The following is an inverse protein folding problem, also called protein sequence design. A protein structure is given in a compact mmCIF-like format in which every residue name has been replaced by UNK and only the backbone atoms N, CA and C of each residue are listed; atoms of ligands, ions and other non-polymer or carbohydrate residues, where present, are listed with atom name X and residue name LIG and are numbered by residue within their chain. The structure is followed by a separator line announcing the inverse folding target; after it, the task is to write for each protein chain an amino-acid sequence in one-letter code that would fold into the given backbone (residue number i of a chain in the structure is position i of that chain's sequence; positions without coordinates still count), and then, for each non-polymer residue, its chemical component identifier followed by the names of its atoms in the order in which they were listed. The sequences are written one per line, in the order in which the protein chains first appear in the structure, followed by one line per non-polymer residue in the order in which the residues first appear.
data_IF_627024408273
#
_entry.id   IF_627024408273
#
_cell.length_a   1.000
_cell.length_b   1.000
_cell.length_c   1.000
_cell.angle_alpha   90.00
_cell.angle_beta   90.00
_cell.angle_gamma   90.00
#
_symmetry.space_group_name_H-M   'P 1'
#
loop_
_entity.id
_entity.type
_entity.pdbx_description
1 polymer ?
#
# COMPACT_ATOMS: atom_id res chain seq x y z
N UNK A 1 -5.98 -6.57 -35.07
CA UNK A 1 -6.31 -4.92 -33.93
C UNK A 1 -5.08 -5.17 -32.93
N UNK A 2 -4.46 -5.58 -32.42
CA UNK A 2 -3.18 -5.74 -31.63
C UNK A 2 -2.05 -5.32 -32.08
N UNK A 3 -1.25 -5.17 -33.61
CA UNK A 3 -0.25 -4.54 -33.63
C UNK A 3 0.03 -3.19 -33.67
N UNK A 4 -1.39 -2.47 -32.89
CA UNK A 4 -0.98 -0.64 -33.89
C UNK A 4 -1.12 0.14 -32.17
N UNK A 5 -0.76 -0.27 -31.36
CA UNK A 5 -0.70 0.00 -29.84
C UNK A 5 0.93 0.39 -29.58
N UNK A 6 1.54 -0.64 -29.90
CA UNK A 6 2.82 -0.46 -29.24
C UNK A 6 3.80 -0.22 -30.01
N UNK A 7 3.68 0.58 -31.18
CA UNK A 7 4.38 1.18 -31.96
C UNK A 7 4.57 3.19 -30.97
N UNK A 8 3.78 3.87 -29.93
CA UNK A 8 4.04 4.88 -29.91
C UNK A 8 4.61 5.26 -28.55
N UNK A 9 5.14 4.08 -27.94
CA UNK A 9 6.40 4.33 -26.78
C UNK A 9 7.43 3.97 -27.40
N UNK A 10 7.97 3.31 -28.51
CA UNK A 10 9.27 3.08 -28.73
C UNK A 10 10.53 4.67 -29.00
N UNK A 11 9.79 5.37 -28.58
CA UNK A 11 10.66 6.94 -29.06
C UNK A 11 11.21 7.44 -27.42
N UNK A 12 11.85 7.20 -26.73
CA UNK A 12 12.49 8.28 -25.88
C UNK A 12 13.48 7.15 -25.05
N UNK A 13 14.67 6.98 -25.64
CA UNK A 13 15.81 6.68 -24.69
C UNK A 13 16.49 8.24 -23.64
N UNK A 14 16.58 7.58 -22.45
CA UNK A 14 18.09 7.90 -21.95
C UNK A 14 18.25 7.94 -20.41
N UNK A 15 19.73 7.42 -20.66
CA UNK A 15 20.68 7.20 -18.75
C UNK A 15 20.01 7.57 -17.46
N UNK A 16 19.95 6.63 -16.71
CA UNK A 16 21.25 6.58 -15.90
C UNK A 16 21.32 5.82 -14.84
N UNK A 17 22.22 4.75 -14.60
CA UNK A 17 22.46 4.47 -13.24
C UNK A 17 21.63 3.85 -11.23
N UNK A 18 22.54 2.08 -11.36
CA UNK A 18 21.94 1.65 -10.26
C UNK A 18 22.52 1.67 -9.56
N UNK A 19 21.53 1.90 -8.13
CA UNK A 19 22.25 1.51 -6.42
C UNK A 19 21.42 0.21 -6.15
N UNK A 20 22.25 -1.34 -6.33
CA UNK A 20 21.55 -2.53 -5.93
C UNK A 20 21.39 -2.89 -4.23
N UNK A 21 20.49 -3.03 -3.87
CA UNK A 21 20.17 -3.61 -2.64
C UNK A 21 19.84 -4.98 -2.85
N UNK A 22 21.19 -5.24 -1.84
CA UNK A 22 21.69 -6.95 -2.52
C UNK A 22 20.33 -7.80 -2.01
N UNK A 23 20.28 -9.16 -2.41
CA UNK A 23 19.41 -10.21 -1.49
C UNK A 23 19.87 -10.70 -0.44
N UNK A 24 18.52 -10.60 0.96
CA UNK A 24 18.49 -11.06 1.84
C UNK A 24 19.11 -12.67 2.04
N UNK A 25 20.03 -13.49 1.72
CA UNK A 25 20.46 -14.56 2.07
C UNK A 25 19.09 -15.41 2.93
N UNK A 26 18.95 -16.00 2.87
CA UNK A 26 18.11 -17.26 3.62
C UNK A 26 17.86 -18.64 2.92
N UNK A 27 18.47 -19.70 2.64
CA UNK A 27 18.47 -21.05 2.01
C UNK A 27 18.88 -21.22 0.88
N UNK A 28 19.42 -21.99 -0.19
CA UNK A 28 19.70 -22.15 -1.75
C UNK A 28 18.15 -22.52 -2.10
N UNK A 29 17.51 -21.17 -3.10
CA UNK A 29 16.51 -21.32 -3.72
C UNK A 29 16.54 -19.89 -4.42
N UNK A 30 15.85 -19.47 -5.17
CA UNK A 30 15.90 -18.65 -6.16
C UNK A 30 15.28 -17.40 -5.37
N UNK A 31 16.00 -16.28 -5.83
CA UNK A 31 15.77 -15.34 -4.73
C UNK A 31 14.19 -14.02 -5.25
N UNK A 32 12.93 -14.28 -4.23
CA UNK A 32 11.80 -13.86 -4.78
C UNK A 32 12.60 -12.50 -5.00
N UNK A 33 11.86 -12.21 -5.96
CA UNK A 33 11.63 -10.56 -6.42
C UNK A 33 10.46 -9.41 -6.08
N UNK A 34 10.74 -9.27 -4.84
CA UNK A 34 10.23 -8.50 -3.54
C UNK A 34 9.74 -7.43 -4.01
N UNK A 35 10.15 -6.86 -5.00
CA UNK A 35 9.58 -5.59 -6.02
C UNK A 35 7.87 -5.89 -6.60
N UNK A 36 6.62 -6.07 -6.05
CA UNK A 36 5.57 -5.78 -6.77
C UNK A 36 5.22 -4.17 -5.80
N UNK A 37 5.81 -3.54 -5.35
CA UNK A 37 5.72 -2.04 -4.47
C UNK A 37 5.00 -1.27 -6.08
N UNK A 38 4.22 -0.94 -5.48
CA UNK A 38 3.57 0.24 -6.23
C UNK A 38 3.87 1.73 -6.20
N UNK A 39 5.15 1.24 -5.01
CA UNK A 39 6.10 2.69 -4.57
C UNK A 39 7.72 2.11 -5.74
N UNK A 40 7.93 3.43 -6.71
CA UNK A 40 9.26 3.43 -6.89
C UNK A 40 9.52 2.97 -8.44
N UNK A 41 9.24 3.44 -9.52
CA UNK A 41 9.13 3.48 -10.50
C UNK A 41 9.29 5.02 -10.40
N UNK A 42 10.33 6.07 -10.46
CA UNK A 42 11.19 6.98 -10.04
C UNK A 42 11.49 8.16 -11.37
N UNK A 43 10.17 7.73 -12.47
CA UNK A 43 10.26 8.84 -13.51
C UNK A 43 8.93 8.98 -14.63
N UNK A 44 7.66 9.10 -13.36
CA UNK A 44 6.77 9.70 -14.06
C UNK A 44 5.39 10.53 -12.90
N UNK A 45 6.61 11.55 -12.57
CA UNK A 45 5.76 12.64 -11.90
C UNK A 45 5.57 13.80 -13.06
N UNK A 46 5.42 13.93 -13.94
CA UNK A 46 5.43 15.63 -14.16
C UNK A 46 3.47 15.42 -15.11
N UNK A 47 2.57 15.51 -15.20
CA UNK A 47 1.85 16.40 -15.59
C UNK A 47 0.41 16.83 -14.60
N UNK A 48 0.38 18.17 -14.23
CA UNK A 48 -0.74 18.77 -13.58
C UNK A 48 -2.00 18.10 -12.45
N UNK A 49 -2.05 19.05 -11.85
CA UNK A 49 -3.27 19.35 -10.74
C UNK A 49 -4.35 20.08 -11.89
N UNK A 50 -5.29 18.76 -12.28
CA UNK A 50 -6.85 19.58 -12.17
C UNK A 50 -7.59 18.17 -11.84
N UNK A 51 -8.99 18.38 -11.72
CA UNK A 51 -9.88 17.73 -10.76
C UNK A 51 -10.45 16.00 -11.79
N UNK A 52 -10.66 15.42 -10.84
CA UNK A 52 -11.98 14.36 -10.89
C UNK A 52 -11.23 12.87 -11.87
N UNK A 53 -10.08 12.04 -11.31
CA UNK A 53 -10.88 10.75 -11.36
C UNK A 53 -10.35 10.05 -10.67
N UNK A 54 -11.87 8.96 -9.81
CA UNK A 54 -11.72 7.80 -9.01
C UNK A 54 -10.56 6.88 -9.42
N UNK A 55 -9.21 6.42 -9.71
CA UNK A 55 -8.71 5.86 -9.52
C UNK A 55 -7.08 6.00 -8.96
N UNK A 56 -7.14 5.61 -7.47
CA UNK A 56 -5.58 5.32 -6.85
C UNK A 56 -6.12 4.34 -6.03
N UNK A 57 -4.55 3.24 -6.21
CA UNK A 57 -4.32 1.90 -5.40
C UNK A 57 -3.01 2.63 -4.43
N UNK A 58 -3.29 2.52 -3.26
CA UNK A 58 -2.24 3.26 -2.45
C UNK A 58 -1.70 2.89 -1.32
N UNK A 59 -2.19 1.39 -0.94
CA UNK A 59 -2.43 1.43 0.44
C UNK A 59 -1.08 0.69 1.43
N UNK A 60 0.00 0.10 0.92
CA UNK A 60 1.44 0.47 1.56
C UNK A 60 1.76 1.35 1.34
N UNK A 61 1.57 2.67 0.45
CA UNK A 61 1.93 3.75 0.52
C UNK A 61 1.20 5.07 1.56
N UNK A 62 -0.10 4.35 1.53
CA UNK A 62 -0.88 5.43 3.01
C UNK A 62 -0.69 5.58 3.88
N UNK A 63 0.35 4.88 4.65
CA UNK A 63 1.06 4.91 5.88
C UNK A 63 1.52 6.23 6.16
N UNK A 64 2.12 6.50 5.08
CA UNK A 64 2.90 7.52 4.79
C UNK A 64 2.41 9.13 4.17
N UNK A 65 1.13 8.64 3.88
CA UNK A 65 0.27 9.51 3.36
C UNK A 65 -0.33 10.62 4.45
N UNK A 66 -0.82 11.87 4.34
CA UNK A 66 -1.30 12.63 5.37
C UNK A 66 -2.87 12.41 5.80
N UNK A 67 -3.16 12.64 7.29
CA UNK A 67 -4.57 12.55 7.69
C UNK A 67 -5.82 13.21 6.94
N UNK A 68 -5.15 14.19 6.53
CA UNK A 68 -6.68 15.01 5.71
C UNK A 68 -6.50 14.60 3.90
N UNK A 69 -5.40 13.77 3.60
CA UNK A 69 -4.91 13.56 2.01
C UNK A 69 -6.16 12.02 1.88
N UNK A 70 -5.59 11.35 3.10
CA UNK A 70 -6.06 9.94 2.82
C UNK A 70 -7.14 9.80 3.01
N UNK A 71 -8.53 10.50 3.85
CA UNK A 71 -9.33 9.88 4.62
C UNK A 71 -10.23 11.11 3.99
N UNK A 72 -10.09 11.86 2.96
CA UNK A 72 -10.65 13.46 2.38
C UNK A 72 -11.28 13.90 3.08
N UNK A 73 -10.85 14.02 4.62
CA UNK A 73 -11.21 15.14 5.01
C UNK A 73 -10.47 16.31 4.99
N UNK A 74 -11.55 17.19 5.19
CA UNK A 74 -11.64 19.25 4.90
C UNK A 74 -10.13 19.29 5.09
N UNK A 75 -9.15 19.39 3.87
CA UNK A 75 -7.36 20.46 4.30
C UNK A 75 -8.22 21.38 5.59
N UNK A 76 -7.75 21.15 6.93
CA UNK A 76 -7.93 22.34 7.90
C UNK A 76 -8.13 23.18 7.50
N UNK A 77 -8.77 24.48 7.14
CA UNK A 77 -9.34 25.20 6.63
C UNK A 77 -7.99 26.24 6.48
N UNK A 78 -7.14 26.16 5.87
CA UNK A 78 -5.82 27.13 6.00
C UNK A 78 -6.19 28.19 5.03
N UNK A 79 -7.14 29.03 6.21
CA UNK A 79 -8.02 29.99 6.00
C UNK A 79 -6.96 31.28 6.16
N UNK A 80 -5.54 31.18 6.68
CA UNK A 80 -3.76 31.78 6.36
C UNK A 80 -3.29 31.13 5.26
N UNK A 81 -3.24 31.87 4.62
CA UNK A 81 -2.10 32.01 3.01
C UNK A 81 -1.17 31.84 3.36
N UNK A 82 -0.32 32.68 4.54
CA UNK A 82 1.32 31.95 4.98
C UNK A 82 1.75 30.76 5.27
N UNK A 83 0.80 30.29 6.54
CA UNK A 83 0.79 28.69 6.67
C UNK A 83 0.73 28.25 5.78
N UNK A 84 -0.33 28.16 4.76
CA UNK A 84 -0.49 27.44 3.61
C UNK A 84 0.09 27.26 2.60
N UNK A 85 1.33 28.23 2.31
CA UNK A 85 2.22 28.51 1.24
C UNK A 85 3.21 27.58 2.00
N UNK A 86 3.91 27.63 3.42
CA UNK A 86 5.11 27.30 3.91
C UNK A 86 4.68 26.01 3.58
N UNK A 87 3.74 25.46 4.43
CA UNK A 87 3.40 23.63 4.28
C UNK A 87 3.31 23.33 2.69
N UNK A 88 3.03 23.83 1.52
CA UNK A 88 3.46 23.56 0.37
C UNK A 88 4.69 23.34 -0.12
N UNK A 89 5.49 24.36 0.06
CA UNK A 89 6.83 24.59 -0.04
C UNK A 89 7.21 23.31 0.90
N UNK A 90 7.21 23.33 2.18
CA UNK A 90 7.71 21.63 2.18
C UNK A 90 7.05 20.88 2.02
N UNK A 91 6.40 20.42 1.33
CA UNK A 91 5.40 19.20 0.98
C UNK A 91 6.47 19.17 -0.79
N UNK A 92 6.75 20.28 -1.34
CA UNK A 92 7.92 20.34 -2.08
C UNK A 92 8.92 19.22 -2.21
N UNK A 93 9.40 20.08 -0.63
CA UNK A 93 11.23 19.79 -0.70
C UNK A 93 10.96 18.09 -0.54
N UNK A 94 9.71 17.42 0.15
CA UNK A 94 9.42 16.07 0.64
C UNK A 94 9.76 15.20 -0.43
N UNK A 95 8.93 15.73 -1.51
CA UNK A 95 8.81 15.11 -3.34
C UNK A 95 10.25 15.14 -3.81
N UNK A 96 10.84 16.38 -3.17
CA UNK A 96 12.43 16.42 -4.01
C UNK A 96 13.12 15.86 -3.25
N UNK A 97 12.70 14.88 -1.87
CA UNK A 97 13.31 14.34 -1.12
C UNK A 97 14.90 15.06 -0.65
N UNK A 98 14.74 16.02 -0.51
CA UNK A 98 15.58 16.88 0.63
C UNK A 98 14.92 17.63 1.76
N UNK A 99 14.94 15.97 2.53
CA UNK A 99 14.19 15.71 3.85
C UNK A 99 15.14 16.82 4.89
N UNK A 100 16.27 17.07 5.20
CA UNK A 100 16.20 17.74 6.14
C UNK A 100 15.98 19.27 5.86
N UNK A 101 15.67 19.43 4.84
CA UNK A 101 15.43 21.10 4.36
C UNK A 101 14.14 20.76 4.68
N UNK A 102 13.16 20.11 3.98
CA UNK A 102 12.05 19.78 4.81
C UNK A 102 11.29 19.88 6.03
N UNK A 103 12.52 19.07 6.87
CA UNK A 103 11.94 19.02 8.11
C UNK A 103 12.66 20.40 9.19
N UNK A 104 13.66 21.29 8.79
CA UNK A 104 13.51 22.33 9.25
C UNK A 104 12.46 23.64 8.64
N UNK A 105 11.89 23.43 7.13
CA UNK A 105 10.85 23.98 7.04
C UNK A 105 9.88 23.53 7.96
N UNK A 106 9.50 22.63 8.56
CA UNK A 106 8.10 21.97 9.04
C UNK A 106 8.34 22.42 10.22
N UNK A 107 9.44 22.62 10.96
CA UNK A 107 9.73 22.89 12.09
C UNK A 107 9.54 24.66 12.25
N UNK A 108 9.72 25.80 11.45
CA UNK A 108 9.22 27.13 10.92
C UNK A 108 7.84 27.03 10.92
N UNK A 109 7.20 26.29 10.56
CA UNK A 109 5.78 26.27 9.91
C UNK A 109 4.93 26.07 11.46
N UNK A 110 5.23 24.93 12.10
CA UNK A 110 4.71 24.65 12.90
C UNK A 110 4.67 25.63 14.51
N UNK A 111 6.07 26.13 14.37
CA UNK A 111 6.16 27.43 15.08
C UNK A 111 5.40 28.38 15.13
N UNK A 112 5.18 29.12 13.35
CA UNK A 112 4.29 29.96 12.87
C UNK A 112 2.78 29.45 13.44
N UNK A 113 2.60 28.04 12.94
CA UNK A 113 1.01 27.84 13.55
C UNK A 113 0.85 27.99 14.88
N UNK A 114 1.45 27.34 15.56
CA UNK A 114 1.51 27.61 17.18
C UNK A 114 1.51 29.28 17.75
N UNK A 115 2.06 30.47 17.22
CA UNK A 115 2.14 31.57 17.01
C UNK A 115 1.05 32.15 16.65
N UNK A 116 0.61 31.66 15.84
CA UNK A 116 -1.70 32.25 15.66
C UNK A 116 -2.50 31.44 16.11
N UNK A 117 -1.82 30.50 16.89
CA UNK A 117 -3.08 29.63 17.95
C UNK A 117 -3.77 29.05 16.62
N UNK A 118 -3.44 28.60 15.52
CA UNK A 118 -4.19 27.59 14.61
C UNK A 118 -4.09 26.02 14.82
N UNK A 119 -4.70 25.77 15.98
CA UNK A 119 -4.94 24.18 16.66
C UNK A 119 -5.09 22.96 15.08
N UNK A 120 -5.93 23.48 14.25
CA UNK A 120 -6.26 22.69 12.97
C UNK A 120 -4.51 22.52 12.02
N UNK A 121 -4.16 23.61 11.63
CA UNK A 121 -2.92 23.55 11.21
C UNK A 121 -1.68 23.24 12.12
N UNK A 122 -1.75 23.54 12.95
CA UNK A 122 -0.54 22.73 14.31
C UNK A 122 -0.77 21.19 13.90
N UNK A 123 -1.85 20.80 14.23
CA UNK A 123 -2.23 19.11 14.17
C UNK A 123 -1.59 18.61 12.53
N UNK A 124 -1.87 19.80 11.20
CA UNK A 124 -1.85 18.78 10.28
C UNK A 124 0.27 19.09 9.91
N UNK A 125 0.46 19.76 10.62
CA UNK A 125 2.48 20.25 10.35
C UNK A 125 2.78 18.88 11.08
N UNK A 126 2.24 18.76 12.70
CA UNK A 126 2.77 17.37 13.18
C UNK A 126 2.78 16.23 12.47
N UNK A 127 1.16 15.76 11.61
CA UNK A 127 1.26 14.82 10.97
C UNK A 127 1.90 14.94 9.88
N UNK A 128 2.37 15.87 9.21
CA UNK A 128 3.54 15.82 7.95
C UNK A 128 4.87 15.85 8.62
N UNK A 129 5.20 16.26 9.82
CA UNK A 129 6.48 16.02 10.22
C UNK A 129 6.96 14.75 10.70
N UNK A 130 5.78 13.67 11.44
CA UNK A 130 6.30 12.67 11.32
C UNK A 130 5.85 11.43 10.70
N UNK A 131 4.94 11.83 9.32
CA UNK A 131 5.06 10.90 8.15
C UNK A 131 6.40 11.45 7.34
N UNK A 132 7.30 12.37 7.97
CA UNK A 132 8.59 12.38 7.54
C UNK A 132 9.91 11.64 8.09
N UNK A 133 9.63 12.00 9.66
CA UNK A 133 10.47 10.90 10.16
C UNK A 133 10.52 9.54 10.20
N UNK A 134 9.18 9.18 9.94
CA UNK A 134 9.09 7.48 9.50
C UNK A 134 9.12 7.55 8.21
N UNK A 135 9.29 8.11 6.88
CA UNK A 135 10.39 7.91 5.93
C UNK A 135 11.72 8.10 5.65
N UNK A 136 12.06 8.41 6.99
CA UNK A 136 13.34 8.46 6.78
C UNK A 136 13.87 7.32 8.09
N UNK A 137 12.94 6.11 8.54
CA UNK A 137 13.07 5.39 9.49
C UNK A 137 13.58 6.32 10.92
N UNK A 138 13.24 6.93 11.48
CA UNK A 138 13.38 7.45 12.28
C UNK A 138 11.86 7.30 13.49
N UNK A 139 11.95 6.31 13.54
CA UNK A 139 10.66 5.78 13.96
C UNK A 139 10.80 6.27 15.41
N UNK A 140 11.30 6.69 16.57
CA UNK A 140 11.18 6.86 17.76
C UNK A 140 10.91 8.27 17.52
N UNK A 141 11.33 9.43 16.59
CA UNK A 141 11.03 11.13 16.36
C UNK A 141 9.57 10.70 16.13
N UNK A 142 9.15 9.86 14.96
CA UNK A 142 8.09 9.53 14.82
C UNK A 142 6.70 9.48 15.85
N UNK A 143 7.25 8.63 16.69
CA UNK A 143 5.86 7.78 17.73
C UNK A 143 6.15 9.01 18.26
N UNK A 144 6.99 9.64 18.89
CA UNK A 144 7.00 10.82 19.56
C UNK A 144 6.16 11.76 19.66
N UNK A 145 6.13 12.61 17.90
CA UNK A 145 5.26 13.67 17.51
C UNK A 145 3.89 12.56 16.95
N UNK A 146 3.68 11.32 16.95
CA UNK A 146 2.35 10.95 16.64
C UNK A 146 1.64 10.81 17.75
N UNK A 147 2.42 10.32 19.03
CA UNK A 147 1.76 10.49 20.74
C UNK A 147 1.46 12.27 20.92
N UNK A 148 1.85 12.72 20.52
CA UNK A 148 1.25 14.01 20.78
C UNK A 148 0.07 14.74 19.85
N UNK A 149 0.80 14.15 18.68
CA UNK A 149 -0.57 14.51 18.09
C UNK A 149 -2.09 13.53 18.73
N UNK A 150 -1.67 12.72 18.82
CA UNK A 150 -2.72 11.73 19.47
C UNK A 150 -3.42 12.22 20.43
N UNK A 151 -2.88 12.97 21.56
CA UNK A 151 -3.16 13.46 22.92
C UNK A 151 -3.65 15.03 22.28
N UNK A 152 -2.88 15.77 21.49
CA UNK A 152 -4.15 17.03 21.61
C UNK A 152 -5.29 16.31 20.73
N UNK A 153 -5.56 15.75 19.54
CA UNK A 153 -6.74 15.30 19.20
C UNK A 153 -8.10 14.52 20.52
N UNK A 154 -7.03 13.40 21.58
CA UNK A 154 -8.00 14.27 22.54
C UNK A 154 -8.75 14.89 23.73
N UNK A 155 -7.61 15.61 23.62
CA UNK A 155 -7.83 17.01 24.79
C UNK A 155 -8.69 17.53 24.05
N UNK A 156 -9.00 17.97 22.25
CA UNK A 156 -10.09 18.48 22.10
C UNK A 156 -11.55 17.70 21.69
N UNK A 157 -11.50 16.44 22.30
CA UNK A 157 -12.80 15.58 22.46
C UNK A 157 -13.04 15.06 21.11
N UNK A 158 -11.60 15.18 20.16
CA UNK A 158 -11.90 13.76 19.29
C UNK A 158 -12.25 12.48 19.62
N UNK A 159 -13.38 11.96 19.36
CA UNK A 159 -14.19 10.72 19.53
C UNK A 159 -12.99 9.58 18.98
N UNK A 160 -13.28 8.83 19.73
CA UNK A 160 -12.28 7.51 19.46
C UNK A 160 -11.94 6.88 17.87
N UNK A 161 -13.97 6.78 17.48
CA UNK A 161 -14.25 6.28 16.43
C UNK A 161 -13.92 6.92 15.14
N UNK A 162 -13.42 8.01 15.29
CA UNK A 162 -13.08 9.60 14.62
C UNK A 162 -12.37 8.94 13.79
N UNK A 163 -12.30 9.20 12.46
CA UNK A 163 -11.72 8.77 11.16
C UNK A 163 -9.99 9.48 11.51
N UNK A 164 -9.95 10.28 12.15
CA UNK A 164 -8.23 10.91 12.12
C UNK A 164 -7.74 10.62 13.78
N UNK A 165 -8.81 9.84 14.53
CA UNK A 165 -7.94 8.73 15.56
C UNK A 165 -7.65 7.86 15.30
N UNK A 166 -8.41 7.06 14.23
CA UNK A 166 -8.09 5.70 13.81
C UNK A 166 -6.70 5.78 13.13
N UNK A 167 -6.40 6.50 12.34
CA UNK A 167 -5.33 6.78 11.45
C UNK A 167 -4.04 7.02 12.18
N UNK A 168 -4.27 8.21 13.12
CA UNK A 168 -3.07 8.33 13.99
C UNK A 168 -2.80 7.29 14.66
N UNK A 169 -3.48 6.17 15.62
CA UNK A 169 -3.45 4.69 16.04
C UNK A 169 -3.08 4.01 15.38
N UNK A 170 -3.25 3.63 13.77
CA UNK A 170 -2.79 2.85 12.87
C UNK A 170 -1.57 3.02 12.63
N UNK A 171 -0.82 4.15 11.94
CA UNK A 171 0.52 4.86 12.18
C UNK A 171 1.35 4.25 13.60
N UNK A 172 0.97 4.55 14.70
CA UNK A 172 1.41 4.31 15.76
C UNK A 172 1.90 2.71 15.93
N UNK A 173 0.46 1.53 15.80
CA UNK A 173 0.74 0.36 15.77
C UNK A 173 1.39 0.17 14.86
N UNK A 174 1.65 0.27 13.85
CA UNK A 174 2.70 0.56 12.85
C UNK A 174 4.24 0.38 12.70
N UNK A 175 4.21 1.70 13.43
CA UNK A 175 6.18 1.94 13.98
C UNK A 175 6.10 1.35 15.11
N UNK A 176 5.03 0.34 16.37
CA UNK A 176 5.64 -0.24 16.98
C UNK A 176 5.90 -1.64 16.71
N UNK A 177 5.07 -2.30 16.16
CA UNK A 177 5.53 -2.95 15.34
C UNK A 177 7.04 -3.30 14.32
N UNK A 178 7.28 -2.11 13.79
CA UNK A 178 8.56 -2.24 13.16
C UNK A 178 9.94 -1.63 14.25
N UNK A 179 9.77 -1.01 15.32
CA UNK A 179 10.97 -1.02 16.51
C UNK A 179 10.52 -2.01 17.26
N UNK A 180 9.78 -3.53 17.17
CA UNK A 180 9.45 -4.79 17.76
C UNK A 180 9.04 -4.90 18.75
N UNK A 181 8.07 -3.64 19.06
CA UNK A 181 7.21 -3.85 20.34
C UNK A 181 5.75 -4.17 19.82
N UNK A 182 5.93 -5.51 19.98
CA UNK A 182 4.95 -6.58 19.63
C UNK A 182 3.58 -5.91 20.41
N UNK A 183 4.01 -6.28 21.91
CA UNK A 183 2.86 -6.08 23.03
C UNK A 183 1.47 -4.07 22.14
N UNK A 184 2.64 -3.56 22.34
CA UNK A 184 1.67 -2.09 21.67
C UNK A 184 1.32 -1.93 20.56
N UNK A 185 2.01 -2.78 19.30
CA UNK A 185 1.61 -3.08 18.25
C UNK A 185 0.12 -3.66 18.39
N UNK A 186 0.09 -4.51 18.85
CA UNK A 186 -1.29 -5.91 18.84
C UNK A 186 -2.11 -4.90 19.45
N UNK A 187 -2.22 -4.25 20.82
CA UNK A 187 -3.16 -3.41 21.62
C UNK A 187 -3.63 -2.15 20.27
N UNK A 188 -2.72 -1.65 19.56
CA UNK A 188 -3.08 -0.48 18.84
C UNK A 188 -3.78 -0.70 17.32
N UNK A 189 -3.54 -2.26 17.07
CA UNK A 189 -3.94 -3.07 15.81
C UNK A 189 -5.43 -3.24 16.43
N UNK A 190 -5.70 -4.04 17.27
CA UNK A 190 -7.06 -4.35 18.06
C UNK A 190 -7.89 -3.16 18.23
N UNK A 191 -7.48 -2.28 18.77
CA UNK A 191 -7.90 -0.12 19.26
C UNK A 191 -8.32 -0.19 17.67
N UNK A 192 -7.47 -0.28 16.66
CA UNK A 192 -8.07 0.27 15.48
C UNK A 192 -9.38 -0.46 14.78
N UNK A 193 -9.38 -1.94 14.78
CA UNK A 193 -10.25 -2.84 14.21
C UNK A 193 -11.67 -2.39 14.49
N UNK A 194 -11.67 -2.20 15.78
CA UNK A 194 -12.72 -1.79 17.02
C UNK A 194 -13.13 -1.00 16.57
N UNK A 195 -12.87 0.51 16.86
CA UNK A 195 -13.53 1.72 16.35
C UNK A 195 -13.07 2.06 14.85
N UNK A 196 -12.42 1.50 13.99
CA UNK A 196 -13.35 1.19 12.91
C UNK A 196 -14.11 0.73 12.11
N UNK A 197 -14.61 -0.77 12.84
CA UNK A 197 -16.06 -1.07 12.97
C UNK A 197 -17.56 -0.22 13.58
N UNK A 198 -16.68 0.25 14.99
CA UNK A 198 -18.26 0.84 15.14
C UNK A 198 -18.26 2.37 14.65
N UNK A 199 -17.24 2.81 13.60
CA UNK A 199 -17.18 4.29 12.69
C UNK A 199 -18.17 3.34 11.44
N UNK A 200 -18.18 2.66 11.02
CA UNK A 200 -19.14 2.06 10.03
C UNK A 200 -20.01 1.65 10.86
N UNK A 201 -20.55 0.82 11.74
CA UNK A 201 -21.65 0.68 12.11
C UNK A 201 -22.61 1.62 12.51
N UNK A 202 -22.06 3.14 13.15
CA UNK A 202 -22.55 3.99 13.08
C UNK A 202 -23.16 4.86 12.40
N UNK A 203 -22.77 5.07 11.53
CA UNK A 203 -22.84 5.53 10.11
C UNK A 203 -24.07 4.48 9.53
N UNK A 204 -24.17 3.35 9.77
CA UNK A 204 -24.91 2.13 8.97
C UNK A 204 -26.74 2.85 9.58
N UNK A 205 -26.24 2.79 11.71
CA UNK A 205 -27.58 3.42 11.94
C UNK A 205 -27.96 4.73 12.19
N UNK A 206 -27.20 5.55 11.43
CA UNK A 206 -27.62 7.14 11.05
C UNK A 206 -28.79 7.13 9.83
N UNK A 207 -27.90 6.17 8.83
CA UNK A 207 -28.85 5.93 7.65
C UNK A 207 -29.90 5.10 7.49
N UNK A 208 -30.18 4.38 8.68
CA UNK A 208 -31.88 2.81 8.46
C UNK A 208 -31.90 2.10 7.66
N UNK A 209 -30.87 2.61 6.22
CA UNK A 209 -31.62 2.00 5.21
C UNK A 209 -30.38 0.85 5.04
N UNK A 210 -29.05 1.22 4.81
CA UNK A 210 -28.48 0.72 4.94
C UNK A 210 -27.94 -1.19 4.91
N UNK A 211 -29.06 -1.87 5.73
CA UNK A 211 -29.08 -3.09 6.14
C UNK A 211 -29.43 -3.96 5.59
N UNK A 212 -29.13 -3.94 4.29
CA UNK A 212 -29.26 -5.16 3.47
C UNK A 212 -28.52 -5.25 2.69
N UNK A 213 -27.73 -6.40 3.47
CA UNK A 213 -26.35 -7.01 2.98
C UNK A 213 -26.07 -7.44 1.50
N UNK A 214 -25.12 -6.35 0.90
CA UNK A 214 -24.65 -6.38 -0.19
C UNK A 214 -25.99 -6.81 -1.24
N UNK A 215 -27.05 -5.60 -1.71
CA UNK A 215 -28.00 -5.99 -2.36
C UNK A 215 -27.84 -4.83 -3.61
N UNK A 216 -27.55 -5.16 -4.79
CA UNK A 216 -27.78 -4.24 -5.80
C UNK A 216 -27.37 -2.91 -5.38
N UNK A 217 -25.79 -2.14 -5.69
CA UNK A 217 -25.31 -1.39 -6.12
C UNK A 217 -25.34 -1.17 -7.69
N UNK A 218 -26.39 -0.80 -8.46
CA UNK A 218 -25.70 -0.23 -9.19
C UNK A 218 -25.73 0.96 -8.91
N UNK A 219 -24.06 1.69 -9.41
CA UNK A 219 -23.54 3.11 -9.51
C UNK A 219 -24.57 3.90 -9.63
N UNK A 220 -25.48 4.43 -8.42
CA UNK A 220 -26.35 5.28 -8.92
C UNK A 220 -25.56 6.91 -8.33
N UNK A 221 -25.51 7.67 -9.60
CA UNK A 221 -25.11 8.92 -9.56
C UNK A 221 -25.48 9.40 -9.19
N UNK A 222 -26.04 9.47 -7.81
CA UNK A 222 -26.94 10.51 -6.68
C UNK A 222 -26.08 11.68 -6.73
N UNK A 223 -26.77 13.21 -6.93
CA UNK A 223 -26.32 14.49 -7.42
C UNK A 223 -26.42 14.96 -6.33
N UNK A 224 -26.13 14.66 -5.00
CA UNK A 224 -25.98 15.18 -3.61
C UNK A 224 -24.52 15.19 -2.80
N UNK A 225 -23.72 14.37 -3.52
CA UNK A 225 -22.25 15.00 -2.97
C UNK A 225 -22.01 13.94 -2.15
N UNK A 226 -22.73 13.00 -1.40
CA UNK A 226 -23.10 11.94 -0.04
C UNK A 226 -22.18 10.69 -0.45
N UNK A 227 -21.52 10.53 -2.26
CA UNK A 227 -21.33 9.47 -2.45
C UNK A 227 -19.71 9.16 -2.00
N UNK A 228 -18.75 10.09 -1.78
CA UNK A 228 -17.21 9.87 -0.84
C UNK A 228 -17.32 9.04 0.88
N UNK A 229 -18.64 9.93 1.30
CA UNK A 229 -17.91 9.24 2.89
C UNK A 229 -18.28 8.02 3.21
N UNK A 230 -19.49 7.58 2.89
CA UNK A 230 -19.42 6.22 3.28
C UNK A 230 -18.28 4.86 2.42
N UNK A 231 -17.64 5.64 1.22
CA UNK A 231 -16.52 4.85 0.78
C UNK A 231 -15.21 4.51 1.71
N UNK A 232 -15.18 6.19 2.34
CA UNK A 232 -14.38 6.63 2.82
C UNK A 232 -13.97 5.64 4.42
N UNK A 233 -14.85 5.57 4.72
CA UNK A 233 -15.21 4.45 6.22
C UNK A 233 -14.77 3.16 5.87
N UNK A 234 -16.00 2.49 5.12
CA UNK A 234 -15.27 1.32 4.84
C UNK A 234 -13.52 0.58 4.24
N UNK A 235 -12.99 2.63 3.54
CA UNK A 235 -11.53 2.22 2.97
C UNK A 235 -11.11 2.28 4.00
N UNK A 236 -11.08 3.25 5.19
CA UNK A 236 -10.36 3.09 6.31
C UNK A 236 -10.37 1.82 7.40
N UNK A 237 -11.82 1.43 7.15
CA UNK A 237 -11.91 -0.43 7.85
C UNK A 237 -10.94 -1.28 6.93
N UNK A 238 -10.79 -1.16 5.61
CA UNK A 238 -10.17 -2.08 4.74
C UNK A 238 -8.38 -1.87 5.39
N UNK A 239 -8.12 -0.43 4.84
CA UNK A 239 -6.51 0.09 5.17
C UNK A 239 -6.12 -0.73 6.81
N UNK A 240 -7.03 -0.96 7.85
CA UNK A 240 -7.22 -1.29 8.90
C UNK A 240 -6.47 -2.57 9.23
N UNK A 241 -7.56 -3.85 7.93
CA UNK A 241 -7.32 -4.94 8.12
C UNK A 241 -5.96 -5.51 7.45
N UNK A 242 -5.89 -4.62 6.44
CA UNK A 242 -4.58 -4.70 5.65
C UNK A 242 -3.84 -4.98 6.29
N UNK A 243 -3.24 -3.58 7.32
CA UNK A 243 -1.52 -3.61 7.99
C UNK A 243 -1.79 -4.20 8.63
N UNK A 244 -3.18 -4.22 9.43
CA UNK A 244 -3.12 -5.58 10.97
C UNK A 244 -2.54 -6.90 10.21
N UNK A 245 -3.39 -7.68 9.19
CA UNK A 245 -2.92 -8.67 8.22
C UNK A 245 -1.69 -8.98 8.26
N UNK A 246 -0.93 -7.88 7.64
CA UNK A 246 0.67 -7.89 7.41
C UNK A 246 1.28 -7.97 8.88
N UNK A 247 0.61 -7.86 9.78
CA UNK A 247 1.88 -7.52 11.47
C UNK A 247 2.22 -8.95 11.83
N UNK A 248 0.08 -9.56 11.60
CA UNK A 248 0.19 -11.04 11.66
C UNK A 248 0.80 -12.11 11.29
N UNK A 249 1.16 -11.76 9.53
CA UNK A 249 2.03 -12.73 8.79
C UNK A 249 3.32 -12.64 9.61
N UNK A 250 4.29 -11.34 9.51
CA UNK A 250 5.47 -11.21 10.01
C UNK A 250 5.55 -11.67 11.11
N UNK A 251 4.57 -12.15 12.01
CA UNK A 251 4.59 -13.04 13.06
C UNK A 251 4.10 -14.52 13.19
N UNK A 252 3.96 -15.30 11.65
CA UNK A 252 3.55 -15.82 11.78
C UNK A 252 2.63 -16.83 11.84
N UNK A 253 1.09 -15.93 12.13
CA UNK A 253 0.27 -15.90 12.45
C UNK A 253 -1.14 -16.10 11.46
N UNK A 254 -0.39 -16.45 10.11
CA UNK A 254 -1.01 -17.07 8.64
C UNK A 254 -2.22 -16.74 9.18
N UNK A 255 -2.81 -17.60 9.83
CA UNK A 255 -4.64 -18.19 9.74
C UNK A 255 -5.35 -17.31 10.32
N UNK A 256 -5.34 -16.17 11.58
CA UNK A 256 -5.55 -15.00 12.13
C UNK A 256 -5.49 -13.76 10.56
N UNK A 257 -4.34 -13.85 9.90
CA UNK A 257 -4.53 -12.92 8.76
C UNK A 257 -5.13 -13.46 7.47
N UNK A 258 -5.40 -14.49 7.44
CA UNK A 258 -6.55 -14.97 6.47
C UNK A 258 -7.44 -14.41 6.83
N UNK A 259 -8.31 -14.45 7.89
CA UNK A 259 -9.31 -14.02 7.77
C UNK A 259 -9.68 -12.25 8.14
N UNK A 260 -8.63 -11.59 7.98
CA UNK A 260 -8.50 -10.51 7.73
C UNK A 260 -8.45 -9.70 6.37
N UNK A 261 -7.93 -10.37 5.50
CA UNK A 261 -7.81 -10.76 4.61
C UNK A 261 -8.50 -10.81 3.52
N UNK A 262 -9.54 -11.51 3.78
CA UNK A 262 -10.95 -12.41 2.89
C UNK A 262 -12.07 -11.27 3.40
N UNK A 263 -11.96 -10.22 4.65
CA UNK A 263 -12.69 -9.29 4.99
C UNK A 263 -12.64 -7.98 4.07
N UNK A 264 -11.31 -7.73 4.02
CA UNK A 264 -10.49 -6.38 3.59
C UNK A 264 -10.70 -7.10 2.15
N UNK A 265 -10.82 -7.63 1.47
CA UNK A 265 -11.73 -8.24 0.25
C UNK A 265 -12.77 -8.11 -0.33
N UNK A 266 -13.83 -8.65 0.89
CA UNK A 266 -15.11 -7.86 0.62
C UNK A 266 -15.52 -6.47 0.53
N UNK A 267 -14.79 -5.90 1.36
CA UNK A 267 -14.76 -4.56 1.47
C UNK A 267 -14.13 -3.97 0.16
N UNK A 268 -13.35 -4.01 -0.04
CA UNK A 268 -12.50 -3.92 -1.76
C UNK A 268 -13.44 -4.28 -2.63
N UNK A 269 -13.97 -5.05 -2.99
CA UNK A 269 -15.40 -5.63 -3.90
C UNK A 269 -16.58 -4.10 -3.57
N UNK A 270 -16.41 -3.73 -2.68
CA UNK A 270 -17.46 -3.05 -2.39
C UNK A 270 -17.33 -1.68 -2.06
N UNK A 271 -16.17 -1.42 -2.17
CA UNK A 271 -15.96 -0.08 -2.30
C UNK A 271 -15.57 0.13 -3.60
N UNK A 272 -14.73 -0.42 -4.53
CA UNK A 272 -14.33 -0.41 -5.72
C UNK A 272 -14.92 -1.53 -6.92
N UNK A 273 -16.04 -2.13 -6.46
CA UNK A 273 -16.68 -3.66 -7.54
C UNK A 273 -15.62 -4.45 -7.42
N UNK A 274 -15.91 -5.15 -7.76
CA UNK A 274 -15.18 -6.79 -7.85
C UNK A 274 -14.36 -7.00 -8.47
N UNK A 275 -13.99 -6.36 -9.79
CA UNK A 275 -13.55 -6.22 -10.92
C UNK A 275 -12.38 -5.80 -11.25
N UNK A 276 -12.15 -4.64 -10.02
CA UNK A 276 -10.98 -3.48 -9.96
C UNK A 276 -9.65 -4.16 -10.07
N UNK A 277 -8.03 -3.64 -10.39
CA UNK A 277 -7.36 -3.80 -10.40
C UNK A 277 -6.85 -3.69 -8.61
N UNK A 278 -7.17 -3.19 -7.91
CA UNK A 278 -7.16 -2.79 -5.99
C UNK A 278 -6.96 -4.14 -5.49
N UNK A 279 -7.84 -5.02 -5.86
CA UNK A 279 -8.09 -6.39 -5.23
C UNK A 279 -7.20 -7.65 -5.40
N UNK A 280 -6.44 -7.51 -6.55
CA UNK A 280 -4.95 -8.20 -7.31
C UNK A 280 -4.36 -7.64 -6.48
N UNK A 281 -4.16 -6.59 -6.23
CA UNK A 281 -2.83 -5.71 -5.57
C UNK A 281 -3.06 -6.15 -4.23
N UNK A 282 -4.12 -6.29 -3.85
CA UNK A 282 -4.43 -6.59 -2.17
C UNK A 282 -3.88 -8.32 -2.28
N UNK A 283 -4.38 -8.87 -2.97
CA UNK A 283 -4.14 -10.51 -2.45
C UNK A 283 -2.60 -10.87 -3.06
N UNK A 284 -1.89 -10.41 -4.34
CA UNK A 284 -0.77 -10.18 -4.52
C UNK A 284 0.58 -9.81 -3.59
N UNK A 285 0.14 -9.38 -2.85
CA UNK A 285 1.02 -8.10 -1.69
C UNK A 285 0.53 -9.35 -0.62
N UNK A 286 -0.31 -9.85 0.06
CA UNK A 286 -0.58 -10.73 0.71
C UNK A 286 0.06 -12.42 0.35
N UNK A 287 -0.28 -12.71 -0.59
CA UNK A 287 0.43 -14.18 -1.04
C UNK A 287 1.91 -13.96 -1.07
N UNK A 288 2.63 -12.66 -1.33
CA UNK A 288 3.76 -12.24 -1.42
C UNK A 288 4.15 -12.89 0.17
N UNK A 289 3.75 -12.06 1.13
CA UNK A 289 4.04 -12.28 2.66
C UNK A 289 4.00 -13.81 2.77
N UNK A 290 2.98 -14.66 1.98
CA UNK A 290 2.91 -16.05 2.77
C UNK A 290 3.97 -16.60 2.32
N UNK A 291 4.91 -16.02 0.79
CA UNK A 291 6.08 -16.86 0.17
C UNK A 291 6.68 -16.59 1.72
N UNK A 292 6.88 -15.06 1.98
CA UNK A 292 7.87 -14.68 2.63
C UNK A 292 8.45 -15.40 4.31
N UNK A 293 7.15 -16.15 4.44
CA UNK A 293 6.53 -16.80 5.58
C UNK A 293 6.49 -18.49 5.11
N UNK A 294 7.40 -19.09 4.29
CA UNK A 294 6.94 -20.38 3.85
C UNK A 294 5.89 -21.19 3.44
N UNK A 295 5.10 -20.06 3.58
CA UNK A 295 3.41 -20.94 3.76
C UNK A 295 2.63 -20.97 1.95
N UNK A 296 3.68 -21.76 1.06
CA UNK A 296 4.04 -21.91 0.20
C UNK A 296 2.12 -22.56 -1.10
N UNK A 297 1.46 -23.63 -0.10
CA UNK A 297 0.36 -23.90 -0.53
C UNK A 297 -0.49 -22.37 -0.31
N UNK A 298 -0.84 -21.97 0.59
CA UNK A 298 -1.68 -21.21 0.50
C UNK A 298 -1.45 -19.69 -0.16
N UNK A 299 -0.08 -19.60 -0.62
CA UNK A 299 0.92 -18.68 -1.24
C UNK A 299 0.15 -18.98 -2.66
N UNK A 300 0.25 -20.44 -2.99
CA UNK A 300 -0.01 -20.86 -4.55
C UNK A 300 -0.81 -20.69 -4.79
N UNK A 301 -2.60 -21.15 -3.67
CA UNK A 301 -3.64 -20.76 -4.24
C UNK A 301 -4.17 -19.16 -4.42
N UNK A 302 -3.84 -18.40 -3.60
CA UNK A 302 -3.91 -16.69 -3.47
C UNK A 302 -3.27 -16.57 -5.07
N UNK A 303 -2.07 -16.69 -5.65
CA UNK A 303 -1.43 -16.48 -7.03
C UNK A 303 -1.99 -16.72 -7.72
N UNK A 304 -2.55 -17.76 -7.93
CA UNK A 304 -3.15 -18.35 -8.95
C UNK A 304 -4.18 -17.56 -9.28
N UNK A 305 -5.69 -17.40 -8.22
CA UNK A 305 -6.03 -16.13 -8.57
C UNK A 305 -5.92 -15.14 -9.04
N UNK A 306 -4.50 -14.45 -8.59
CA UNK A 306 -4.23 -13.09 -8.72
C UNK A 306 -3.72 -13.40 -10.30
N UNK A 307 -2.87 -14.11 -10.88
CA UNK A 307 -2.27 -14.56 -12.28
C UNK A 307 -4.01 -14.18 -13.23
N UNK A 308 -5.00 -15.49 -12.93
CA UNK A 308 -6.48 -15.61 -13.38
C UNK A 308 -7.10 -14.07 -13.63
N UNK A 309 -6.76 -13.34 -12.36
CA UNK A 309 -7.21 -12.26 -12.67
C UNK A 309 -6.67 -11.17 -13.38
N UNK A 310 -5.38 -10.86 -13.27
CA UNK A 310 -4.28 -9.91 -13.57
C UNK A 310 -4.18 -9.71 -15.48
N UNK A 311 -4.68 -11.54 -15.78
CA UNK A 311 -4.58 -11.32 -17.61
C UNK A 311 -5.67 -10.61 -18.11
N UNK A 312 -6.38 -10.16 -17.43
CA UNK A 312 -8.11 -9.60 -17.97
C UNK A 312 -7.77 -8.48 -17.61
N UNK A 313 -6.94 -7.64 -16.87
CA UNK A 313 -6.67 -6.31 -16.64
C UNK A 313 -5.58 -6.00 -17.46
N UNK A 314 -5.68 -4.51 -18.07
CA UNK A 314 -5.01 -3.96 -18.55
C UNK A 314 -3.72 -3.00 -18.07
N UNK A 315 -3.91 -2.40 -17.41
CA UNK A 315 -3.09 -1.91 -16.23
C UNK A 315 -2.69 -2.63 -15.51
N UNK A 316 -2.17 -4.16 -15.43
CA UNK A 316 -1.11 -4.66 -14.65
C UNK A 316 -0.32 -5.34 -16.38
N UNK A 317 -0.27 -4.73 -17.38
CA UNK A 317 0.65 -5.26 -18.49
C UNK A 317 1.76 -5.38 -18.21
N UNK A 318 2.24 -4.50 -17.41
CA UNK A 318 3.46 -4.13 -16.78
C UNK A 318 4.17 -5.04 -15.64
N UNK A 319 2.83 -5.37 -14.44
CA UNK A 319 3.16 -5.72 -13.26
C UNK A 319 2.91 -7.59 -13.62
N UNK A 320 2.57 -8.33 -14.80
CA UNK A 320 1.92 -9.55 -15.10
C UNK A 320 3.27 -10.42 -14.97
N UNK A 321 3.98 -10.25 -15.37
CA UNK A 321 5.47 -11.17 -15.69
C UNK A 321 5.94 -11.30 -14.17
N UNK A 322 5.72 -10.01 -13.57
CA UNK A 322 6.37 -10.56 -12.16
C UNK A 322 4.98 -11.08 -11.10
N UNK A 323 4.07 -11.23 -11.17
CA UNK A 323 3.06 -11.79 -11.01
C UNK A 323 3.02 -13.32 -10.99
N UNK A 324 3.47 -13.30 -12.32
CA UNK A 324 3.51 -15.18 -12.81
C UNK A 324 5.59 -15.34 -12.37
N UNK A 325 5.81 -14.37 -12.28
CA UNK A 325 7.50 -14.94 -11.39
C UNK A 325 7.31 -15.53 -9.72
N UNK A 326 6.04 -14.79 -9.11
CA UNK A 326 6.07 -14.85 -7.86
C UNK A 326 5.12 -16.29 -7.51
N UNK A 327 3.97 -16.42 -8.38
CA UNK A 327 3.15 -17.49 -9.03
C UNK A 327 4.43 -18.64 -9.08
N UNK A 328 5.49 -18.62 -10.22
CA UNK A 328 5.93 -19.59 -10.55
C UNK A 328 6.72 -20.36 -9.19
N UNK A 329 6.99 -19.47 -8.12
CA UNK A 329 7.68 -19.42 -7.16
C UNK A 329 7.04 -20.20 -6.12
N UNK A 330 5.66 -20.05 -5.38
CA UNK A 330 5.10 -20.53 -4.96
C UNK A 330 4.93 -22.36 -5.54
N UNK A 331 4.83 -22.53 -6.82
CA UNK A 331 4.35 -23.63 -7.49
C UNK A 331 5.66 -24.41 -7.16
N UNK A 332 7.08 -24.14 -7.79
CA UNK A 332 7.85 -24.61 -7.07
C UNK A 332 8.67 -25.03 -5.65
N UNK A 333 8.26 -24.03 -4.61
CA UNK A 333 8.35 -24.87 -3.28
C UNK A 333 7.09 -25.50 -2.67
N UNK A 334 6.27 -25.32 -3.91
CA UNK A 334 4.80 -26.36 -3.57
C UNK A 334 5.00 -27.94 -4.42
N UNK A 335 6.35 -28.19 -4.92
CA UNK A 335 6.43 -29.00 -5.69
C UNK A 335 6.01 -29.45 -6.91
N UNK A 336 5.47 -28.25 -7.47
CA UNK A 336 4.69 -28.42 -9.02
C UNK A 336 6.10 -28.02 -9.94
N UNK A 337 6.98 -28.47 -9.38
CA UNK A 337 7.91 -27.63 -10.87
C UNK A 337 8.45 -27.69 -11.81
N UNK A 338 7.37 -28.68 -12.64
CA UNK A 338 7.23 -28.41 -14.18
C UNK A 338 5.99 -27.19 -14.42
N UNK A 339 5.22 -27.17 -13.66
CA UNK A 339 4.59 -25.72 -13.90
C UNK A 339 4.95 -24.79 -13.62
N UNK A 340 5.76 -24.37 -12.65
CA UNK A 340 6.39 -23.22 -12.26
C UNK A 340 7.22 -23.03 -13.15
N UNK A 341 8.46 -23.93 -13.94
CA UNK A 341 9.17 -23.58 -15.02
C UNK A 341 7.96 -23.33 -16.04
N UNK A 342 6.77 -23.65 -16.51
CA UNK A 342 6.09 -23.24 -17.69
C UNK A 342 5.41 -22.15 -17.22
N UNK A 343 5.15 -21.84 -15.84
CA UNK A 343 5.00 -20.23 -15.38
C UNK A 343 5.89 -19.11 -15.94
N UNK A 344 7.15 -19.30 -15.21
CA UNK A 344 8.33 -18.46 -15.66
C UNK A 344 8.91 -18.41 -17.07
N UNK A 345 8.63 -19.57 -17.91
CA UNK A 345 9.17 -19.29 -19.16
C UNK A 345 7.86 -18.35 -19.88
N UNK A 346 6.60 -18.12 -19.36
CA UNK A 346 5.26 -17.62 -19.94
C UNK A 346 5.42 -15.91 -19.44
N UNK A 347 5.87 -15.86 -18.38
CA UNK A 347 6.50 -14.65 -17.76
C UNK A 347 7.74 -13.90 -18.83
N UNK A 348 8.49 -14.62 -19.01
CA UNK A 348 9.50 -14.03 -19.96
C UNK A 348 9.07 -14.14 -21.17
N UNK A 349 7.98 -14.47 -21.42
CA UNK A 349 7.64 -14.59 -22.96
C UNK A 349 6.82 -13.04 -23.05
N UNK A 350 6.01 -12.72 -22.40
CA UNK A 350 5.40 -11.78 -22.27
C UNK A 350 6.07 -10.64 -21.97
N UNK A 351 7.37 -10.50 -20.79
CA UNK A 351 8.11 -9.28 -20.66
C UNK A 351 8.84 -9.33 -22.26
N UNK A 352 9.28 -9.94 -22.95
CA UNK A 352 9.59 -9.78 -24.10
C UNK A 352 9.11 -9.00 -25.05
N UNK A 353 7.78 -8.70 -25.09
CA UNK A 353 7.29 -7.62 -25.83
C UNK A 353 6.77 -6.18 -24.94
N UNK A 354 7.19 -6.32 -23.59
CA UNK A 354 7.41 -5.14 -23.00
C UNK A 354 8.61 -4.14 -23.07
N UNK A 355 9.39 -4.73 -22.45
CA UNK A 355 10.34 -4.20 -22.22
C UNK A 355 11.88 -5.26 -22.16
N UNK A 356 12.76 -4.65 -21.99
CA UNK A 356 14.07 -5.81 -21.68
C UNK A 356 14.74 -5.90 -20.35
N UNK A 357 14.14 -4.72 -19.65
CA UNK A 357 14.63 -4.71 -17.81
C UNK A 357 13.74 -5.75 -17.32
N UNK A 358 12.51 -5.86 -17.63
CA UNK A 358 11.31 -6.98 -17.67
C UNK A 358 12.09 -8.21 -17.61
N UNK A 359 12.04 -7.91 -18.81
CA UNK A 359 13.10 -9.27 -19.73
C UNK A 359 14.16 -10.02 -18.86
N UNK A 360 14.99 -9.19 -18.97
CA UNK A 360 16.10 -9.57 -18.10
C UNK A 360 15.84 -10.56 -16.35
N UNK A 361 15.43 -9.89 -16.00
CA UNK A 361 14.69 -9.91 -14.10
C UNK A 361 13.76 -11.64 -15.24
N UNK A 362 13.03 -11.66 -15.78
CA UNK A 362 12.40 -12.89 -15.91
C UNK A 362 13.45 -13.81 -16.10
N UNK A 363 14.17 -13.63 -17.41
CA UNK A 363 15.17 -14.68 -17.39
C UNK A 363 16.09 -15.23 -16.69
N UNK A 364 16.35 -14.48 -15.90
CA UNK A 364 17.22 -14.57 -14.35
C UNK A 364 17.11 -15.29 -13.63
N UNK A 365 15.23 -15.06 -12.92
CA UNK A 365 14.29 -16.14 -12.24
C UNK A 365 14.85 -17.04 -12.92
N UNK A 366 14.12 -17.49 -14.28
CA UNK A 366 13.79 -19.05 -15.08
C UNK A 366 14.95 -19.61 -14.93
N UNK A 367 16.12 -19.10 -15.35
CA UNK A 367 17.30 -19.83 -15.02
C UNK A 367 18.01 -20.02 -14.15
N UNK A 368 17.44 -18.90 -12.61
CA UNK A 368 17.33 -19.95 -11.58
C UNK A 368 16.77 -21.31 -11.26
N UNK A 369 16.12 -21.55 -11.81
CA UNK A 369 14.65 -22.71 -11.80
C UNK A 369 15.77 -23.67 -12.36
N UNK A 370 15.84 -23.42 -13.65
CA UNK A 370 16.58 -24.74 -14.56
C UNK A 370 17.85 -25.12 -13.59
N UNK A 371 18.29 -24.07 -13.12
CA UNK A 371 19.58 -24.65 -11.82
C UNK A 371 19.32 -25.56 -11.40
N UNK A 372 18.76 -25.15 -10.77
CA UNK A 372 18.07 -25.85 -9.42
C UNK A 372 17.65 -27.10 -9.73
N UNK A 373 16.48 -27.23 -10.71
CA UNK A 373 16.49 -28.42 -11.36
C UNK A 373 17.88 -29.13 -11.75
N UNK A 374 18.19 -29.08 -12.01
CA UNK A 374 19.58 -29.74 -12.55
C UNK A 374 20.58 -29.87 -11.57
N UNK A 375 20.65 -30.38 -10.44
CA UNK A 375 21.33 -30.34 -9.49
C UNK A 375 22.75 -30.50 -9.77
N UNK A 376 23.80 -29.63 -10.01
CA UNK A 376 25.08 -30.21 -10.21
C UNK A 376 25.84 -31.14 -9.46
N UNK A 377 26.14 -32.19 -10.41
CA UNK A 377 26.75 -33.10 -9.81
C UNK A 377 28.19 -32.68 -9.46
N UNK A 378 27.94 -32.41 -8.53
CA UNK A 378 29.24 -32.67 -7.57
C UNK A 378 30.03 -33.43 -8.17
N UNK A 379 31.35 -33.07 -8.73
CA UNK A 379 32.64 -33.87 -8.93
C UNK A 379 33.65 -34.29 -7.57
N UNK A 380 32.98 -35.21 -7.33
CA UNK A 380 34.04 -35.61 -6.17
C UNK A 380 35.49 -35.82 -6.28
#
# INVERSE_FOLDING_TARGET
MFRKIIRYYSRSRSHSHFHSIGPLKLGRGASVITECSLTSNRSYQRRNYDQTSNNRPLYAGTLITSIAVALGLKKPLLDDDEIKDQIKSSLMLINEQKFNEAENALHKTLALAGSKHNEGATNYVLDLMANLYYQMEKYEESIAIFTELMRRLMTSGTKKEDPAMIEVSLKLADMYARTGDDERAEIGFKFCVESANKNVENLEIDHETYSMKFKSIKTVEDDFGTKNRFSDHYALLGMVLETYSQFLITRHRSEEAEELVNRCLEISAFVYGSSRPHSVVLLNNFAVLLLDDAKYEKACHYLADVVNRAVHIQEFALELPQMMCNYAEALWHSGDREKAIEQAKTAANIAEEIDENTLEKCRRFLNDLLRDKTPTKTKT
#
